data_IF_460427681965
#
_entry.id   IF_460427681965
#
_cell.length_a   1.000
_cell.length_b   1.000
_cell.length_c   1.000
_cell.angle_alpha   90.00
_cell.angle_beta   90.00
_cell.angle_gamma   90.00
#
_symmetry.space_group_name_H-M   'P 1'
#
loop_
_entity.id
_entity.type
_entity.pdbx_description
1 polymer ?
#
# COMPACT_ATOMS: atom_id res chain seq x y z
N UNK A 1 -3.88 31.20 -5.53
CA UNK A 1 -4.17 30.89 -4.17
C UNK A 1 -4.02 29.19 -3.76
N UNK A 2 -3.18 28.52 -3.28
CA UNK A 2 -2.70 26.98 -3.33
C UNK A 2 -4.37 26.95 -2.67
N UNK A 3 -5.12 25.58 -2.91
CA UNK A 3 -6.19 25.38 -2.07
C UNK A 3 -5.07 24.23 -1.01
N UNK A 4 -5.90 24.86 0.04
CA UNK A 4 -5.35 24.31 1.57
C UNK A 4 -6.00 22.50 1.36
N UNK A 5 -5.60 21.73 0.99
CA UNK A 5 -5.68 20.50 0.65
C UNK A 5 -6.02 20.02 2.11
N UNK A 6 -6.96 19.79 3.34
CA UNK A 6 -7.17 19.29 3.99
C UNK A 6 -6.42 18.11 4.36
N UNK A 7 -5.68 18.13 5.65
CA UNK A 7 -4.89 16.99 5.89
C UNK A 7 -5.35 15.72 6.32
N UNK A 8 -7.16 15.70 6.35
CA UNK A 8 -7.81 14.74 5.98
C UNK A 8 -7.87 14.15 5.07
N UNK A 9 -7.99 15.08 3.42
CA UNK A 9 -8.84 14.69 2.52
C UNK A 9 -7.05 14.12 1.71
N UNK A 10 -5.64 14.51 2.46
CA UNK A 10 -4.30 13.82 1.98
C UNK A 10 -4.41 12.36 2.47
N UNK A 11 -5.58 11.52 3.41
CA UNK A 11 -5.27 10.60 3.42
C UNK A 11 -6.28 9.46 2.86
N UNK A 12 -7.24 9.89 1.67
CA UNK A 12 -8.29 9.41 0.88
C UNK A 12 -7.47 9.67 -0.97
N UNK A 13 -6.46 11.04 -1.19
CA UNK A 13 -5.57 10.87 -2.24
C UNK A 13 -4.60 11.63 -2.21
N UNK A 14 -3.54 10.92 -1.33
CA UNK A 14 -2.32 11.39 -0.91
C UNK A 14 -1.89 12.15 -2.17
N UNK A 15 -1.25 13.52 -2.14
CA UNK A 15 0.04 14.12 -3.01
C UNK A 15 0.65 14.79 -3.04
N UNK A 16 1.75 15.22 -3.78
CA UNK A 16 2.94 16.00 -3.20
C UNK A 16 3.58 15.70 -2.09
N UNK A 17 4.62 16.69 -1.50
CA UNK A 17 5.51 16.21 -0.86
C UNK A 17 4.86 15.67 0.84
N UNK A 18 3.49 16.63 1.14
CA UNK A 18 2.48 16.10 2.37
C UNK A 18 2.28 15.01 1.87
N UNK A 19 1.64 14.19 0.59
CA UNK A 19 1.31 13.45 0.85
C UNK A 19 2.32 11.97 0.92
N UNK A 20 3.45 12.32 0.72
CA UNK A 20 4.74 11.53 0.97
C UNK A 20 4.93 11.18 2.27
N UNK A 21 4.56 12.36 3.32
CA UNK A 21 4.76 12.37 4.72
C UNK A 21 3.79 11.52 5.34
N UNK A 22 2.44 11.73 4.91
CA UNK A 22 1.50 11.09 5.20
C UNK A 22 1.68 9.45 5.12
N UNK A 23 1.79 9.31 3.50
CA UNK A 23 2.08 7.75 2.91
C UNK A 23 3.14 7.03 4.09
N UNK A 24 4.39 7.79 4.90
CA UNK A 24 5.03 7.02 5.36
C UNK A 24 4.45 7.05 7.19
N UNK A 25 3.74 7.47 7.47
CA UNK A 25 3.27 7.89 8.69
C UNK A 25 1.83 6.73 8.74
N UNK A 26 1.14 6.21 7.25
CA UNK A 26 0.11 5.08 7.44
C UNK A 26 1.04 4.04 7.30
N UNK A 27 2.39 4.03 6.38
CA UNK A 27 3.35 2.67 6.09
C UNK A 27 3.65 2.54 7.59
N UNK A 28 3.98 2.94 8.68
CA UNK A 28 4.07 2.32 10.23
C UNK A 28 2.35 2.60 10.87
N UNK A 29 2.03 3.38 10.67
CA UNK A 29 0.37 3.11 11.70
C UNK A 29 -0.13 1.56 11.46
N UNK A 30 -0.51 1.73 9.98
CA UNK A 30 -1.16 0.55 9.64
C UNK A 30 -0.17 -0.84 9.59
N UNK A 31 0.68 -0.82 9.81
CA UNK A 31 1.84 -2.05 10.13
C UNK A 31 0.59 -3.80 10.07
N UNK A 32 0.60 -3.82 11.53
CA UNK A 32 0.39 -4.65 12.14
C UNK A 32 -1.53 -4.87 11.71
N UNK A 33 -2.11 -3.82 11.45
CA UNK A 33 -3.54 -4.07 10.70
C UNK A 33 -3.07 -5.17 9.66
N UNK A 34 -2.41 -4.08 8.29
CA UNK A 34 -1.93 -5.19 7.13
C UNK A 34 -1.40 -6.70 7.53
N UNK A 35 -0.76 -6.58 8.38
CA UNK A 35 -0.09 -8.05 9.12
C UNK A 35 -1.60 -9.07 9.57
N UNK A 36 -2.53 -8.73 10.14
CA UNK A 36 -3.67 -8.97 10.83
C UNK A 36 -4.06 -9.55 9.75
N UNK A 37 -4.50 -8.12 9.08
CA UNK A 37 -5.27 -8.72 7.48
C UNK A 37 -4.95 -9.82 6.72
N UNK A 38 -3.49 -9.62 6.53
CA UNK A 38 -3.00 -10.39 5.37
C UNK A 38 -2.92 -12.25 6.31
N UNK A 39 -2.97 -11.96 7.37
CA UNK A 39 -2.77 -13.31 7.96
C UNK A 39 -4.25 -13.95 7.96
N UNK A 40 -5.82 -13.49 7.56
CA UNK A 40 -6.71 -13.79 7.49
C UNK A 40 -7.13 -14.42 6.59
N UNK A 41 -6.21 -13.72 4.97
CA UNK A 41 -6.27 -13.71 3.91
C UNK A 41 -5.79 -15.76 3.76
N UNK A 42 -6.19 -16.24 3.14
CA UNK A 42 -5.92 -17.38 2.86
C UNK A 42 -5.53 -17.73 1.48
N UNK A 43 -4.56 -16.98 0.88
CA UNK A 43 -3.86 -16.95 -0.27
C UNK A 43 -2.92 -18.24 -0.68
N UNK A 44 -3.36 -19.10 -1.47
CA UNK A 44 -2.53 -20.60 -1.59
C UNK A 44 -1.81 -20.36 -2.72
N UNK A 45 -0.27 -20.91 -2.34
CA UNK A 45 0.23 -20.84 -3.83
C UNK A 45 -0.27 -21.09 -5.54
N UNK A 46 -0.10 -20.57 -6.33
CA UNK A 46 -0.75 -20.78 -7.49
C UNK A 46 -2.03 -19.28 -7.72
N UNK A 47 -2.45 -18.57 -6.47
CA UNK A 47 -2.92 -17.73 -6.40
C UNK A 47 -2.70 -16.41 -7.69
N UNK A 48 -3.47 -15.53 -7.84
CA UNK A 48 -3.29 -14.38 -8.46
C UNK A 48 -3.90 -13.14 -7.01
N UNK A 49 -3.15 -12.32 -6.90
CA UNK A 49 -3.52 -11.45 -5.86
C UNK A 49 -3.89 -10.01 -6.07
N UNK A 50 -4.84 -9.60 -5.56
CA UNK A 50 -4.55 -7.47 -6.73
C UNK A 50 -5.23 -7.04 -5.42
N UNK A 51 -4.85 -6.03 -5.26
CA UNK A 51 -5.04 -4.90 -3.95
C UNK A 51 -5.06 -3.86 -4.85
N UNK A 52 -6.41 -3.16 -3.81
CA UNK A 52 -7.24 -1.94 -5.12
C UNK A 52 -6.85 -1.04 -3.88
N UNK A 53 -6.30 0.08 -4.15
CA UNK A 53 -6.17 1.33 -2.84
C UNK A 53 -4.80 1.16 -1.86
N UNK A 54 -3.70 0.41 -2.23
CA UNK A 54 -2.83 -0.70 -1.79
C UNK A 54 -2.21 0.45 -1.09
N UNK A 55 -1.93 1.76 -1.07
CA UNK A 55 -1.40 3.18 -0.51
C UNK A 55 0.22 2.94 -0.54
N UNK A 56 0.83 2.91 0.92
CA UNK A 56 1.89 3.18 0.74
C UNK A 56 3.16 1.53 0.56
N UNK A 57 1.80 0.31 0.43
CA UNK A 57 2.51 -0.71 0.01
C UNK A 57 3.37 -1.60 0.58
N UNK A 58 2.27 -1.56 1.84
CA UNK A 58 2.53 -2.62 2.78
C UNK A 58 2.16 -3.67 2.88
N UNK A 59 0.65 -4.26 2.65
CA UNK A 59 -0.22 -4.86 1.94
C UNK A 59 0.32 -6.06 1.49
N UNK A 60 0.80 -5.23 0.00
CA UNK A 60 1.45 -6.13 -1.42
C UNK A 60 2.58 -6.95 -0.87
N UNK A 61 3.88 -5.87 -0.32
CA UNK A 61 4.92 -6.45 0.59
C UNK A 61 4.83 -7.64 0.72
N UNK A 62 3.75 -7.80 2.03
CA UNK A 62 3.67 -8.51 3.06
C UNK A 62 2.82 -9.89 2.69
N UNK A 63 2.07 -9.87 1.68
CA UNK A 63 1.05 -10.82 0.72
C UNK A 63 2.87 -11.60 -0.22
N UNK A 64 3.60 -10.76 -0.61
CA UNK A 64 4.51 -11.30 -1.46
C UNK A 64 5.87 -11.68 -0.62
N UNK A 65 5.94 -11.41 0.08
CA UNK A 65 6.85 -11.95 1.34
C UNK A 65 6.69 -13.23 2.35
N UNK A 66 5.29 -13.61 2.38
CA UNK A 66 4.40 -14.64 3.25
C UNK A 66 3.36 -15.37 2.72
N UNK A 67 3.52 -15.52 1.33
CA UNK A 67 2.74 -16.07 0.62
C UNK A 67 3.37 -16.74 -0.62
N UNK A 68 2.59 -17.74 -1.02
CA UNK A 68 3.05 -18.20 -2.38
C UNK A 68 2.80 -17.68 -3.65
N UNK A 69 1.98 -16.96 -3.04
CA UNK A 69 0.98 -15.99 -4.79
C UNK A 69 1.77 -16.06 -5.78
N UNK A 70 1.36 -16.96 -7.11
CA UNK A 70 2.08 -16.71 -8.36
C UNK A 70 1.98 -15.23 -9.04
N UNK A 71 1.07 -14.46 -8.80
CA UNK A 71 1.24 -12.93 -8.97
C UNK A 71 0.67 -12.13 -7.80
N UNK A 72 1.18 -10.88 -7.91
CA UNK A 72 0.85 -9.91 -6.80
C UNK A 72 0.79 -8.43 -7.50
N UNK A 73 -0.75 -8.09 -7.83
CA UNK A 73 -0.50 -6.81 -8.37
C UNK A 73 -1.48 -6.01 -7.56
N UNK A 74 -0.99 -4.43 -7.54
CA UNK A 74 -1.75 -3.67 -6.97
C UNK A 74 -1.80 -1.97 -7.71
N UNK A 75 -3.30 -1.81 -7.74
CA UNK A 75 -3.73 -0.28 -8.21
C UNK A 75 -3.88 0.30 -7.28
N UNK A 76 -3.29 1.97 -7.11
CA UNK A 76 -3.66 2.72 -6.81
C UNK A 76 -3.41 3.85 -7.75
N UNK A 77 -4.73 5.44 -7.08
CA UNK A 77 -4.61 6.33 -8.17
C UNK A 77 -4.13 7.14 -7.74
N UNK A 78 -3.41 7.12 -6.84
CA UNK A 78 -2.45 8.28 -5.85
C UNK A 78 -0.91 7.94 -6.48
N UNK A 79 -0.15 8.55 -7.01
CA UNK A 79 0.85 8.24 -7.81
C UNK A 79 2.24 8.56 -6.53
N UNK A 80 2.03 9.29 -6.07
CA UNK A 80 3.00 9.41 -4.63
C UNK A 80 2.55 8.21 -3.86
N UNK A 81 1.41 7.32 -3.91
CA UNK A 81 1.45 5.98 -2.97
C UNK A 81 2.13 5.39 -3.83
N UNK A 82 2.32 4.71 -5.44
CA UNK A 82 2.60 4.18 -6.21
C UNK A 82 4.47 4.13 -6.64
N UNK A 83 4.67 5.42 -6.38
CA UNK A 83 6.11 5.95 -6.73
C UNK A 83 6.85 5.32 -5.29
N UNK A 84 6.20 5.40 -3.58
CA UNK A 84 6.18 4.56 -2.92
C UNK A 84 6.23 2.99 -2.65
N UNK A 85 5.41 2.87 -2.92
CA UNK A 85 5.55 1.03 -3.38
C UNK A 85 6.22 0.62 -4.05
N UNK A 86 6.40 1.27 -4.89
CA UNK A 86 7.65 0.86 -6.08
C UNK A 86 8.91 0.85 -5.28
N UNK A 87 9.08 1.58 -4.59
CA UNK A 87 10.43 1.68 -4.02
C UNK A 87 10.74 0.55 -2.50
N UNK A 88 9.50 -0.52 -2.46
CA UNK A 88 9.64 -1.23 -1.56
C UNK A 88 10.33 -2.94 -1.88
N UNK A 89 11.01 -3.03 -1.50
CA UNK A 89 11.37 -4.89 -1.59
C UNK A 89 10.42 -5.71 -1.38
N UNK A 90 10.21 -6.21 -2.73
CA UNK A 90 8.92 -7.12 -2.53
C UNK A 90 9.56 -8.46 -3.26
N UNK A 91 9.97 -9.57 -2.64
CA UNK A 91 10.12 -11.02 -2.97
C UNK A 91 9.55 -11.40 -3.86
N UNK A 92 8.47 -10.87 -4.90
CA UNK A 92 7.80 -11.57 -5.98
C UNK A 92 8.24 -9.81 -6.76
#
# INVERSE_FOLDING_TARGET
>A
MAAVVSLASQFGRPQGFVGQVVGALMARTNRELNAWTVGLLEVAPGDRFLEIGFGPGVGVELVCRRTGAAVVTGVDHSEVMVQRASGRPTGC
#
